data_IF_715862654678
#
_entry.id   IF_715862654678
#
_cell.length_a   1.000
_cell.length_b   1.000
_cell.length_c   1.000
_cell.angle_alpha   90.00
_cell.angle_beta   90.00
_cell.angle_gamma   90.00
#
_symmetry.space_group_name_H-M   'P 1'
#
loop_
_entity.id
_entity.type
_entity.pdbx_description
1 polymer ?
#
# COMPACT_ATOMS: atom_id res chain seq x y z
N UNK A 1 -6.22 -15.02 -16.06
CA UNK A 1 -5.53 -13.57 -15.70
C UNK A 1 -5.94 -13.94 -14.22
N UNK A 2 -4.90 -13.91 -13.63
CA UNK A 2 -5.19 -13.74 -12.04
C UNK A 2 -5.16 -12.23 -11.84
N UNK A 3 -6.24 -11.84 -10.74
CA UNK A 3 -6.01 -10.21 -10.56
C UNK A 3 -5.31 -10.06 -10.23
N UNK A 4 -4.42 -8.86 -10.36
CA UNK A 4 -2.96 -8.41 -9.88
C UNK A 4 -3.37 -7.82 -8.73
N UNK A 5 -4.70 -7.10 -8.81
CA UNK A 5 -5.19 -6.70 -7.72
C UNK A 5 -5.32 -6.76 -6.60
N UNK A 6 -5.95 -8.04 -6.23
CA UNK A 6 -5.72 -9.74 -5.63
C UNK A 6 -4.59 -9.55 -4.94
N UNK A 7 -3.67 -10.03 -5.73
CA UNK A 7 -2.38 -10.62 -5.27
C UNK A 7 -1.56 -9.04 -4.84
N UNK A 8 -1.39 -8.24 -5.46
CA UNK A 8 -1.31 -6.02 -4.82
C UNK A 8 -1.44 -6.14 -3.70
N UNK A 9 -3.23 -6.20 -3.53
CA UNK A 9 -3.80 -5.71 -1.93
C UNK A 9 -3.36 -7.29 -1.33
N UNK A 10 -3.20 -8.43 -1.15
CA UNK A 10 -2.72 -9.44 -0.45
C UNK A 10 -1.40 -9.08 -0.14
N UNK A 11 -0.49 -8.84 -1.08
CA UNK A 11 1.03 -8.59 -1.19
C UNK A 11 1.14 -7.01 0.05
N UNK A 12 0.47 -6.41 -0.54
CA UNK A 12 0.48 -4.94 0.39
C UNK A 12 -0.14 -4.89 1.84
N UNK A 13 -1.07 -5.30 2.09
CA UNK A 13 -1.68 -5.80 3.00
C UNK A 13 -1.05 -6.59 3.97
N UNK A 14 -0.18 -7.71 3.65
CA UNK A 14 0.77 -8.70 4.25
C UNK A 14 1.83 -7.90 4.60
N UNK A 15 2.25 -7.20 3.68
CA UNK A 15 3.65 -6.25 3.86
C UNK A 15 3.38 -5.15 5.05
N UNK A 16 2.14 -4.95 5.27
CA UNK A 16 1.68 -4.10 6.17
C UNK A 16 1.41 -4.71 7.56
N UNK A 17 0.82 -5.79 7.52
CA UNK A 17 0.08 -6.93 8.48
C UNK A 17 1.73 -7.35 9.57
N UNK A 18 2.73 -7.75 8.80
CA UNK A 18 3.73 -8.11 8.92
C UNK A 18 4.42 -6.84 9.98
N UNK A 19 4.18 -5.20 9.96
CA UNK A 19 4.63 -4.49 10.35
C UNK A 19 3.89 -3.43 11.23
N UNK A 20 2.62 -3.75 11.14
CA UNK A 20 1.27 -3.46 12.22
C UNK A 20 0.28 -4.20 12.54
N UNK A 21 0.55 -5.54 11.83
CA UNK A 21 -0.73 -6.19 12.14
C UNK A 21 -0.87 -7.86 11.96
N UNK A 22 -0.09 -8.48 12.87
CA UNK A 22 -0.66 -9.74 13.10
C UNK A 22 -1.95 -10.04 13.36
N UNK A 23 -2.90 -9.09 13.75
CA UNK A 23 -4.49 -9.22 14.10
C UNK A 23 -5.13 -9.43 12.74
N UNK A 24 -4.84 -10.65 11.92
CA UNK A 24 -6.42 -10.52 10.92
C UNK A 24 -6.10 -12.01 10.45
N UNK A 25 -6.36 -13.13 11.31
CA UNK A 25 -7.21 -14.33 10.33
C UNK A 25 -6.27 -14.72 9.52
N UNK A 26 -4.73 -15.51 9.15
CA UNK A 26 -4.52 -16.11 8.41
C UNK A 26 -3.83 -17.04 9.00
N UNK A 27 -4.12 -18.55 9.85
CA UNK A 27 -3.37 -19.63 10.38
C UNK A 27 -2.40 -19.96 9.37
N UNK A 28 -2.36 -19.90 8.16
CA UNK A 28 -1.40 -20.40 7.56
C UNK A 28 -0.01 -19.87 7.26
N UNK A 29 -0.21 -18.49 7.34
CA UNK A 29 1.26 -17.85 7.23
C UNK A 29 2.10 -17.81 9.08
N UNK A 30 1.15 -18.22 9.90
CA UNK A 30 1.61 -18.79 11.22
C UNK A 30 2.53 -20.48 10.98
N UNK A 31 1.68 -21.21 10.49
CA UNK A 31 1.89 -22.18 10.01
C UNK A 31 3.63 -22.67 9.16
N UNK A 32 3.33 -21.43 8.15
CA UNK A 32 4.82 -21.39 7.58
C UNK A 32 6.34 -20.72 8.01
N UNK A 33 5.87 -19.61 9.45
CA UNK A 33 6.63 -19.23 10.18
C UNK A 33 7.33 -20.21 11.33
N UNK A 34 6.38 -21.08 11.78
CA UNK A 34 6.45 -21.86 12.71
C UNK A 34 6.82 -23.22 12.70
N UNK A 35 6.77 -23.35 11.34
CA UNK A 35 8.11 -24.88 10.68
C UNK A 35 9.57 -24.31 10.07
N UNK A 36 9.49 -23.15 9.58
CA UNK A 36 11.12 -22.76 10.05
C UNK A 36 11.74 -22.31 10.74
N UNK A 37 10.75 -22.09 12.31
CA UNK A 37 11.97 -21.41 13.67
C UNK A 37 11.86 -22.19 14.17
N UNK A 38 12.03 -23.85 13.58
CA UNK A 38 13.27 -24.89 14.44
C UNK A 38 14.25 -24.45 14.67
N UNK A 39 14.31 -24.10 13.72
CA UNK A 39 16.66 -23.95 13.63
C UNK A 39 17.36 -23.04 14.20
N UNK A 40 16.39 -22.02 15.37
CA UNK A 40 17.23 -20.85 16.03
C UNK A 40 17.52 -20.98 17.42
N UNK A 41 18.55 -20.60 17.71
CA UNK A 41 19.47 -20.87 18.76
C UNK A 41 18.50 -20.52 20.21
N UNK A 42 18.38 -21.76 21.28
CA UNK A 42 18.09 -20.86 22.25
C UNK A 42 19.21 -19.98 22.84
N UNK A 43 17.97 -19.17 23.20
CA UNK A 43 18.80 -17.65 23.94
C UNK A 43 18.64 -18.23 25.62
N UNK A 44 20.01 -18.79 26.21
CA UNK A 44 19.53 -19.59 27.62
C UNK A 44 20.06 -18.13 28.92
N UNK A 45 18.77 -17.25 29.26
CA UNK A 45 19.44 -16.77 30.12
C UNK A 45 19.95 -17.27 31.21
N UNK A 46 21.21 -15.86 31.28
CA UNK A 46 21.73 -16.50 32.56
C UNK A 46 21.43 -16.19 34.17
N UNK A 47 21.60 -17.02 35.00
CA UNK A 47 20.36 -17.57 36.08
C UNK A 47 20.93 -16.18 36.82
N UNK A 48 21.89 -15.16 36.87
CA UNK A 48 22.31 -14.17 37.84
C UNK A 48 21.67 -12.91 37.35
N UNK A 49 21.54 -12.61 35.82
CA UNK A 49 20.44 -11.34 35.12
C UNK A 49 18.84 -11.29 35.51
N UNK A 50 18.73 -10.27 35.90
CA UNK A 50 17.05 -10.28 36.78
C UNK A 50 16.12 -9.77 35.36
N UNK A 51 16.75 -9.85 34.10
CA UNK A 51 16.21 -8.98 32.65
C UNK A 51 17.21 -10.13 31.50
N UNK A 52 16.46 -9.94 30.84
CA UNK A 52 17.18 -10.55 29.20
C UNK A 52 17.48 -9.31 28.38
N UNK A 53 18.32 -9.35 27.64
CA UNK A 53 18.51 -8.49 26.82
C UNK A 53 18.80 -8.79 25.28
N UNK A 54 17.85 -7.86 24.20
CA UNK A 54 17.64 -7.60 23.08
C UNK A 54 18.09 -6.77 22.27
N UNK A 55 18.85 -6.64 21.18
CA UNK A 55 19.04 -5.30 20.36
C UNK A 55 18.31 -5.41 19.19
N UNK A 56 17.36 -4.05 18.93
CA UNK A 56 16.32 -4.12 18.21
C UNK A 56 17.66 -3.27 17.00
N UNK A 57 18.16 -3.81 15.87
CA UNK A 57 18.90 -3.37 14.80
C UNK A 57 18.34 -2.42 13.67
N UNK A 58 18.80 -1.69 13.08
CA UNK A 58 17.96 -1.04 11.91
C UNK A 58 17.97 -1.62 10.58
N UNK A 59 17.05 -1.86 9.60
CA UNK A 59 16.27 -2.46 8.63
C UNK A 59 16.50 -1.35 7.63
N UNK A 60 17.09 -1.48 6.57
CA UNK A 60 16.90 -0.46 5.54
C UNK A 60 15.76 -0.50 4.68
N UNK A 61 15.07 -1.78 4.77
CA UNK A 61 13.65 -1.78 4.07
C UNK A 61 12.33 -2.36 4.44
N UNK A 62 11.67 -2.69 4.20
CA UNK A 62 10.54 -3.80 4.70
C UNK A 62 11.12 -5.28 4.30
N UNK A 63 11.53 -5.01 3.13
CA UNK A 63 12.00 -6.75 2.40
C UNK A 63 13.04 -7.24 3.52
N UNK A 64 14.10 -6.75 3.34
CA UNK A 64 14.84 -7.31 4.91
C UNK A 64 14.35 -7.60 5.94
N UNK A 65 13.38 -6.66 6.45
CA UNK A 65 12.63 -6.73 7.80
C UNK A 65 11.60 -8.30 8.00
N UNK A 66 11.19 -8.39 6.55
CA UNK A 66 10.18 -9.29 6.44
C UNK A 66 11.38 -10.85 6.09
N UNK A 67 12.41 -10.83 5.88
CA UNK A 67 13.66 -12.07 5.74
C UNK A 67 14.04 -12.00 6.84
N UNK A 68 14.19 -11.06 7.98
CA UNK A 68 14.52 -11.48 9.32
C UNK A 68 13.37 -11.83 10.04
N UNK A 69 12.04 -11.26 10.01
CA UNK A 69 11.01 -11.92 10.21
C UNK A 69 10.80 -13.82 9.91
N UNK A 70 10.78 -13.90 8.63
CA UNK A 70 10.96 -15.04 7.87
C UNK A 70 12.00 -16.02 8.94
N UNK A 71 12.96 -15.13 8.74
CA UNK A 71 14.29 -16.56 9.36
C UNK A 71 14.50 -16.74 10.70
N UNK A 72 13.18 -15.57 11.73
CA UNK A 72 12.90 -16.38 13.15
C UNK A 72 13.73 -14.47 14.19
N UNK A 73 12.21 -13.91 14.09
CA UNK A 73 12.96 -13.31 14.83
C UNK A 73 13.72 -13.97 16.38
N UNK A 74 13.48 -12.98 17.76
CA UNK A 74 13.72 -13.66 18.68
C UNK A 74 13.12 -14.04 19.96
N UNK A 75 13.09 -15.97 19.57
CA UNK A 75 12.35 -16.25 20.44
C UNK A 75 13.03 -16.38 21.74
N UNK A 76 11.92 -16.09 23.03
CA UNK A 76 12.01 -16.14 23.97
C UNK A 76 11.33 -17.49 24.56
N UNK A 77 12.14 -18.45 25.62
CA UNK A 77 11.19 -19.34 26.10
C UNK A 77 11.38 -19.39 27.45
N UNK A 78 10.35 -19.61 27.73
CA UNK A 78 10.06 -19.36 29.55
C UNK A 78 10.38 -20.67 30.45
N UNK A 79 11.42 -21.82 30.33
CA UNK A 79 11.90 -22.72 30.77
C UNK A 79 11.81 -22.02 32.20
N UNK A 80 12.15 -21.20 32.65
CA UNK A 80 12.92 -20.08 33.89
C UNK A 80 12.05 -19.05 34.45
N UNK A 81 11.04 -18.90 33.67
CA UNK A 81 10.67 -17.74 34.39
C UNK A 81 9.66 -17.85 35.12
N UNK A 82 10.06 -18.24 36.18
CA UNK A 82 9.06 -18.62 37.30
C UNK A 82 9.12 -17.52 38.54
N UNK A 83 9.88 -16.51 38.21
CA UNK A 83 10.30 -15.14 38.90
C UNK A 83 8.99 -13.72 38.41
N UNK A 84 8.04 -13.64 39.45
CA UNK A 84 7.41 -12.48 39.42
C UNK A 84 8.26 -11.29 38.62
N UNK A 85 7.64 -10.91 38.02
CA UNK A 85 8.50 -9.64 37.05
C UNK A 85 9.26 -9.40 36.78
N UNK A 86 9.65 -10.79 35.68
CA UNK A 86 11.15 -10.30 34.67
C UNK A 86 10.69 -9.56 33.33
N UNK A 87 11.76 -9.17 33.39
CA UNK A 87 11.57 -7.80 32.09
C UNK A 87 13.06 -8.31 30.80
N UNK A 88 12.37 -8.34 29.65
CA UNK A 88 13.29 -8.06 28.66
C UNK A 88 13.56 -6.92 28.39
N UNK A 89 15.04 -6.26 28.60
CA UNK A 89 15.36 -4.92 28.11
C UNK A 89 15.51 -5.08 27.02
N UNK A 90 14.98 -4.15 25.97
CA UNK A 90 14.81 -3.72 24.33
C UNK A 90 16.09 -2.78 24.41
N UNK A 91 17.19 -2.42 23.47
CA UNK A 91 17.80 -1.62 22.87
C UNK A 91 18.01 -1.21 22.06
N UNK A 92 17.64 -0.16 21.29
CA UNK A 92 17.37 0.22 20.05
C UNK A 92 19.39 0.89 19.70
N UNK A 93 19.40 -0.04 18.69
CA UNK A 93 20.82 0.09 17.96
C UNK A 93 21.10 1.30 17.03
N UNK A 94 19.79 1.64 16.41
CA UNK A 94 19.73 3.28 15.15
C UNK A 94 18.94 3.52 15.68
N UNK A 95 18.85 5.24 15.27
CA UNK A 95 17.73 5.97 15.69
C UNK A 95 16.77 5.75 14.10
N UNK A 96 15.59 5.43 13.75
CA UNK A 96 14.69 5.01 13.18
C UNK A 96 13.29 5.13 13.63
N UNK A 97 12.40 4.24 13.12
CA UNK A 97 11.06 3.87 13.50
C UNK A 97 11.21 2.12 14.46
N UNK A 98 11.50 2.47 15.42
CA UNK A 98 11.26 1.23 16.04
C UNK A 98 10.06 0.14 16.69
N UNK A 99 10.02 -0.76 16.16
CA UNK A 99 8.78 -1.38 16.25
C UNK A 99 8.94 -3.17 16.92
N UNK A 100 7.80 -3.06 17.91
CA UNK A 100 8.21 -4.47 18.42
C UNK A 100 6.42 -5.03 18.23
N UNK A 101 6.47 -6.56 17.89
CA UNK A 101 5.22 -7.30 18.05
C UNK A 101 5.67 -8.41 18.80
N UNK A 102 4.61 -8.96 19.81
CA UNK A 102 4.55 -10.07 20.26
C UNK A 102 3.57 -10.83 19.85
N UNK A 103 4.01 -12.40 20.46
CA UNK A 103 3.15 -13.01 20.49
C UNK A 103 2.59 -14.45 21.36
N UNK A 104 2.08 -15.25 22.12
CA UNK A 104 2.10 -15.55 23.30
C UNK A 104 1.04 -16.92 22.73
N UNK A 105 2.00 -18.04 23.14
CA UNK A 105 1.87 -19.35 23.04
C UNK A 105 0.70 -19.87 23.87
N UNK A 106 -0.75 -19.56 23.54
CA UNK A 106 -2.11 -20.24 23.42
C UNK A 106 -3.04 -19.52 25.45
N UNK A 107 -2.07 -18.69 25.89
CA UNK A 107 -2.66 -18.45 26.85
C UNK A 107 -2.84 -16.86 27.45
N UNK A 108 -4.24 -16.63 26.34
CA UNK A 108 -5.01 -15.64 26.69
C UNK A 108 -4.92 -14.29 27.48
N UNK A 109 -4.87 -15.38 28.88
CA UNK A 109 -5.04 -14.49 30.33
C UNK A 109 -4.25 -13.46 30.42
N UNK A 110 -3.24 -13.82 30.18
CA UNK A 110 -2.05 -12.64 30.65
C UNK A 110 -1.48 -11.85 29.77
N UNK A 111 -1.51 -10.95 30.42
CA UNK A 111 -0.89 -9.36 29.93
C UNK A 111 0.88 -9.40 29.32
N UNK A 112 1.40 -9.08 28.40
CA UNK A 112 2.54 -8.62 28.32
C UNK A 112 2.40 -6.71 27.89
N UNK A 113 3.15 -6.48 29.17
CA UNK A 113 3.11 -4.94 29.13
C UNK A 113 4.56 -4.21 28.63
N UNK A 114 4.44 -3.56 27.81
CA UNK A 114 5.85 -2.99 26.63
C UNK A 114 6.02 -1.54 27.91
N UNK A 115 7.38 -1.35 28.81
CA UNK A 115 7.34 0.35 29.31
C UNK A 115 8.51 0.79 28.53
N UNK A 116 8.10 2.39 28.65
CA UNK A 116 9.40 3.05 28.17
C UNK A 116 10.82 2.63 29.31
N UNK A 117 12.23 3.31 29.33
CA UNK A 117 13.40 3.04 29.66
C UNK A 117 13.06 3.67 31.68
N UNK A 118 11.89 4.12 31.73
CA UNK A 118 12.05 4.55 33.23
C UNK A 118 11.22 3.54 34.21
N UNK A 119 10.62 2.33 33.14
CA UNK A 119 9.65 1.27 34.02
C UNK A 119 8.27 2.15 34.68
N UNK A 120 8.15 3.27 34.44
CA UNK A 120 6.74 3.42 34.93
C UNK A 120 5.88 3.73 33.96
N UNK A 121 5.94 3.86 32.50
CA UNK A 121 4.58 4.06 31.97
C UNK A 121 4.77 2.69 30.48
N UNK A 122 3.12 2.64 31.23
CA UNK A 122 2.96 1.47 30.16
C UNK A 122 2.81 2.39 28.74
N UNK A 123 3.43 1.44 27.75
CA UNK A 123 3.63 2.11 26.38
C UNK A 123 2.47 1.56 25.53
N UNK A 124 2.44 0.30 25.48
CA UNK A 124 1.48 -0.79 25.38
C UNK A 124 1.11 -2.21 25.80
N UNK A 125 0.40 -2.86 25.83
CA UNK A 125 0.11 -3.98 26.32
C UNK A 125 -1.05 -5.20 25.19
N UNK A 126 -0.66 -6.49 25.73
CA UNK A 126 -1.46 -7.32 24.64
C UNK A 126 -2.89 -7.19 24.47
N UNK A 127 -3.31 -7.31 23.67
CA UNK A 127 -5.13 -7.54 23.19
C UNK A 127 -5.57 -8.48 23.76
N UNK A 128 -6.56 -9.15 23.94
CA UNK A 128 -7.32 -10.31 24.18
C UNK A 128 -6.95 -11.08 23.29
N UNK A 129 -6.38 -10.68 22.41
CA UNK A 129 -6.02 -12.00 21.64
C UNK A 129 -4.42 -12.56 21.85
N UNK A 130 -4.17 -11.55 22.93
CA UNK A 130 -1.95 -12.25 23.56
C UNK A 130 -1.54 -11.79 22.70
N UNK A 131 -1.82 -10.46 21.69
CA UNK A 131 -0.55 -10.19 20.63
C UNK A 131 -0.48 -8.63 20.98
N UNK A 132 0.96 -7.89 21.43
CA UNK A 132 1.19 -6.68 21.63
C UNK A 132 1.94 -6.46 20.21
N UNK A 133 1.60 -5.09 19.72
CA UNK A 133 2.34 -4.29 18.72
C UNK A 133 2.25 -2.92 18.91
N UNK A 134 3.56 -2.95 18.73
CA UNK A 134 4.11 -1.31 19.30
C UNK A 134 5.01 -0.51 18.29
N UNK A 135 5.07 0.54 17.85
CA UNK A 135 5.96 1.33 16.79
C UNK A 135 6.13 2.88 17.15
N UNK A 136 7.17 3.35 17.35
CA UNK A 136 7.55 4.96 17.18
C UNK A 136 8.78 5.61 16.96
N UNK A 137 8.80 6.81 16.50
CA UNK A 137 10.37 7.16 16.24
C UNK A 137 10.83 6.44 17.69
N UNK A 138 11.78 6.23 17.26
CA UNK A 138 13.15 6.05 18.58
C UNK A 138 14.56 6.73 18.22
N UNK A 139 15.40 6.57 19.06
CA UNK A 139 16.61 7.17 19.00
C UNK A 139 17.70 5.86 19.28
N UNK A 140 18.93 6.23 18.73
CA UNK A 140 19.83 4.91 18.68
C UNK A 140 19.84 5.49 20.47
N UNK A 141 20.46 4.20 21.06
CA UNK A 141 20.73 3.65 22.68
C UNK A 141 19.55 4.03 23.55
N UNK A 142 17.93 4.27 22.90
CA UNK A 142 16.77 4.31 23.40
C UNK A 142 16.60 2.90 24.48
N UNK A 143 16.12 2.60 25.11
CA UNK A 143 15.38 1.52 26.39
C UNK A 143 14.15 1.11 26.02
N UNK A 144 13.25 0.08 26.26
CA UNK A 144 12.33 -0.23 26.10
C UNK A 144 12.45 -1.53 27.23
N UNK A 145 11.66 -1.71 27.83
CA UNK A 145 11.23 -2.51 29.03
C UNK A 145 9.80 -3.53 28.87
N UNK A 146 9.76 -5.56 28.36
CA UNK A 146 8.91 -5.64 27.90
C UNK A 146 9.03 -6.66 28.92
N UNK A 147 7.64 -6.49 29.66
CA UNK A 147 7.35 -7.49 31.08
C UNK A 147 6.55 -8.29 31.05
N UNK A 148 7.57 -9.72 31.59
CA UNK A 148 6.85 -10.95 31.15
C UNK A 148 6.38 -11.82 31.93
N UNK A 149 4.89 -12.19 32.18
CA UNK A 149 4.02 -12.83 32.89
C UNK A 149 4.61 -14.08 32.97
N UNK A 150 4.35 -14.39 34.60
CA UNK A 150 4.82 -15.58 35.35
C UNK A 150 4.49 -17.13 34.50
N UNK A 151 3.17 -17.07 33.99
CA UNK A 151 2.64 -18.14 33.40
C UNK A 151 2.79 -18.24 31.95
N UNK A 152 3.45 -17.91 31.62
CA UNK A 152 4.10 -17.95 29.83
C UNK A 152 4.91 -18.82 29.69
N UNK A 153 4.81 -19.65 29.03
CA UNK A 153 5.88 -21.05 28.53
C UNK A 153 6.52 -20.41 27.25
N UNK A 154 5.72 -19.68 26.34
CA UNK A 154 6.56 -19.40 25.39
C UNK A 154 5.99 -17.88 25.17
N UNK A 155 7.06 -17.07 24.40
CA UNK A 155 6.80 -15.98 23.81
C UNK A 155 7.43 -15.30 22.61
N UNK A 156 7.21 -15.27 21.37
CA UNK A 156 8.09 -14.70 20.71
C UNK A 156 7.81 -13.24 20.66
N UNK A 157 9.15 -12.86 20.24
CA UNK A 157 9.38 -11.22 20.54
C UNK A 157 10.12 -10.91 19.16
N UNK A 158 9.23 -9.98 18.06
CA UNK A 158 10.05 -9.59 16.61
C UNK A 158 10.23 -7.89 17.50
N UNK A 159 11.23 -7.70 17.56
CA UNK A 159 11.74 -6.04 17.15
C UNK A 159 12.58 -5.91 16.28
N UNK A 160 12.44 -4.17 16.05
CA UNK A 160 13.58 -4.02 14.66
C UNK A 160 13.63 -2.34 14.62
N UNK A 161 14.26 -1.53 14.03
CA UNK A 161 14.21 -0.47 13.31
C UNK A 161 14.27 -0.09 11.83
N UNK A 162 13.57 0.55 11.50
CA UNK A 162 12.97 0.74 10.03
C UNK A 162 13.66 2.26 9.78
N UNK A 163 14.55 2.27 9.08
CA UNK A 163 14.98 3.46 8.88
C UNK A 163 14.07 4.51 8.22
N UNK A 164 13.78 5.34 9.18
CA UNK A 164 13.28 6.71 9.17
C UNK A 164 13.78 7.78 7.79
N UNK A 165 12.63 8.32 6.82
CA UNK A 165 13.09 9.05 6.16
C UNK A 165 13.89 8.45 4.88
N UNK A 166 13.54 8.69 3.76
CA UNK A 166 14.70 7.93 2.55
C UNK A 166 14.96 9.04 0.93
N UNK A 167 15.49 8.99 0.65
CA UNK A 167 15.98 9.85 -0.62
C UNK A 167 14.95 9.05 -1.81
N UNK A 168 15.73 8.75 -3.21
CA UNK A 168 15.17 8.17 -4.35
C UNK A 168 14.65 7.19 -4.13
N UNK A 169 13.32 6.89 -4.91
CA UNK A 169 12.18 5.84 -5.05
C UNK A 169 12.58 4.91 -6.13
N UNK A 170 12.65 3.84 -5.38
CA UNK A 170 12.59 2.45 -6.18
C UNK A 170 10.97 1.89 -6.43
N UNK A 171 10.64 1.35 -7.43
CA UNK A 171 9.78 0.59 -7.74
C UNK A 171 9.09 -0.84 -7.28
N UNK A 172 8.15 -1.28 -6.63
CA UNK A 172 8.20 -2.23 -5.41
C UNK A 172 8.78 -2.68 -4.36
N UNK A 173 9.50 -1.10 -4.03
CA UNK A 173 9.96 -1.04 -2.61
C UNK A 173 9.42 -0.11 -1.32
N UNK A 174 9.22 -0.34 -0.29
CA UNK A 174 8.55 0.48 0.34
C UNK A 174 9.14 1.21 1.60
N UNK A 175 8.79 2.22 1.69
CA UNK A 175 9.79 3.40 2.86
C UNK A 175 8.94 3.98 3.52
N UNK A 176 9.65 4.01 4.87
CA UNK A 176 8.90 4.75 5.99
C UNK A 176 9.64 6.42 6.12
N UNK A 177 8.62 6.78 6.01
CA UNK A 177 9.01 8.36 6.60
C UNK A 177 7.90 8.65 7.48
N UNK A 178 9.02 10.05 8.87
CA UNK A 178 7.91 10.43 9.58
C UNK A 178 7.54 11.80 9.12
N UNK A 179 6.22 12.29 9.21
CA UNK A 179 6.31 13.74 9.15
C UNK A 179 6.87 15.02 10.05
N UNK A 180 7.19 15.90 9.23
CA UNK A 180 8.19 17.15 9.53
C UNK A 180 7.01 17.93 9.95
N UNK A 181 5.80 18.12 9.71
CA UNK A 181 4.56 19.30 9.22
C UNK A 181 5.07 20.03 8.18
N UNK A 182 6.39 19.95 7.38
CA UNK A 182 6.71 20.64 5.93
C UNK A 182 6.32 19.70 5.30
N UNK A 183 7.13 19.89 3.75
CA UNK A 183 6.85 19.00 2.51
C UNK A 183 8.30 18.37 2.36
N UNK A 184 8.34 17.42 2.41
CA UNK A 184 9.50 16.21 1.99
C UNK A 184 9.59 16.11 0.07
N UNK A 185 10.59 15.62 -0.49
CA UNK A 185 10.45 15.59 -1.80
C UNK A 185 10.99 13.86 -2.20
N UNK A 186 10.59 13.24 -2.69
CA UNK A 186 11.35 11.84 -2.95
C UNK A 186 11.09 11.83 -4.58
N UNK A 187 12.62 12.16 -5.29
CA UNK A 187 12.80 11.73 -6.59
C UNK A 187 12.72 10.28 -6.86
N UNK A 188 11.93 9.98 -8.37
CA UNK A 188 12.12 8.84 -9.03
C UNK A 188 12.15 8.99 -10.58
N UNK A 189 12.14 7.61 -11.16
CA UNK A 189 12.19 8.14 -12.79
C UNK A 189 11.43 7.51 -13.66
N UNK A 190 11.03 7.76 -14.16
CA UNK A 190 9.98 6.51 -15.00
C UNK A 190 10.88 6.56 -16.32
N UNK A 191 11.21 5.38 -16.69
CA UNK A 191 11.93 5.03 -18.23
C UNK A 191 11.23 4.65 -19.50
N UNK A 192 10.00 4.46 -19.15
CA UNK A 192 8.82 4.21 -20.75
C UNK A 192 7.55 4.54 -20.14
N UNK A 193 6.41 5.15 -20.88
CA UNK A 193 4.93 5.26 -20.25
C UNK A 193 4.48 4.44 -19.62
N UNK A 194 3.99 4.94 -18.45
CA UNK A 194 3.68 3.25 -17.29
C UNK A 194 2.34 4.01 -16.76
N UNK A 195 1.73 3.14 -16.31
CA UNK A 195 0.42 3.43 -14.93
C UNK A 195 1.57 3.30 -14.01
N UNK A 196 1.72 4.57 -13.16
CA UNK A 196 2.53 4.55 -11.66
C UNK A 196 1.10 4.82 -10.92
N UNK A 197 1.47 3.29 -9.98
CA UNK A 197 0.57 3.34 -8.41
C UNK A 197 1.00 3.00 -7.27
N UNK A 198 0.70 4.64 -6.65
CA UNK A 198 1.35 4.55 -5.43
C UNK A 198 -0.02 3.80 -4.14
N UNK A 199 0.79 3.60 -3.08
CA UNK A 199 0.46 3.76 -1.81
C UNK A 199 0.71 4.40 -0.94
N UNK A 200 0.23 5.14 -0.27
CA UNK A 200 0.59 5.88 0.76
C UNK A 200 -0.21 5.10 2.02
N UNK A 201 0.52 5.04 2.90
CA UNK A 201 -0.77 4.56 3.96
C UNK A 201 -0.09 5.82 5.22
N UNK A 202 -1.07 6.17 6.23
CA UNK A 202 -0.74 6.89 7.37
C UNK A 202 -0.87 5.98 8.49
N UNK A 203 0.02 5.47 9.08
CA UNK A 203 -0.12 4.18 9.77
C UNK A 203 -0.81 4.89 11.17
N UNK A 204 -0.45 5.84 11.96
CA UNK A 204 -0.87 6.46 13.65
C UNK A 204 -2.43 7.00 12.87
N UNK A 205 -2.99 6.54 14.06
CA UNK A 205 -4.33 6.72 13.93
C UNK A 205 -4.86 8.27 14.70
N UNK A 206 -4.37 8.57 15.48
CA UNK A 206 -4.74 10.01 16.02
C UNK A 206 -3.41 11.36 15.60
N UNK A 207 -3.08 11.10 14.54
CA UNK A 207 -2.52 11.93 13.26
C UNK A 207 -3.25 12.62 12.78
N UNK A 208 -3.38 13.94 11.95
CA UNK A 208 -4.12 14.54 10.86
C UNK A 208 -3.57 13.71 9.62
N UNK A 209 -4.34 14.86 8.76
CA UNK A 209 -4.26 14.50 7.41
C UNK A 209 -2.67 14.37 6.15
N UNK A 210 -2.65 13.45 6.14
CA UNK A 210 -1.02 13.37 5.13
C UNK A 210 -1.73 14.00 3.54
N UNK A 211 -1.01 14.91 2.94
CA UNK A 211 -1.02 15.67 1.73
C UNK A 211 -0.13 14.55 0.64
N UNK A 212 -0.35 14.32 -0.13
CA UNK A 212 1.08 14.46 -1.79
C UNK A 212 0.14 14.61 -2.98
N UNK A 213 0.96 14.80 -3.64
CA UNK A 213 1.28 14.92 -5.06
C UNK A 213 2.19 14.58 -5.83
N UNK A 214 2.54 14.43 -7.30
CA UNK A 214 3.44 14.38 -8.48
C UNK A 214 4.14 15.65 -8.72
N UNK A 215 5.21 15.43 -8.61
CA UNK A 215 5.66 17.09 -9.61
C UNK A 215 6.60 16.09 -10.93
N UNK A 216 6.56 16.79 -12.14
CA UNK A 216 7.40 16.51 -12.90
C UNK A 216 8.84 17.36 -13.18
N UNK A 217 10.16 16.87 -13.23
CA UNK A 217 10.96 18.03 -14.06
C UNK A 217 10.92 18.39 -15.21
N UNK A 218 10.86 19.76 -15.60
CA UNK A 218 10.51 20.01 -16.80
C UNK A 218 11.84 21.26 -17.03
N UNK A 219 12.13 21.49 -17.93
CA UNK A 219 13.53 22.32 -18.23
C UNK A 219 14.33 23.36 -16.92
N UNK A 220 14.46 21.80 -15.99
CA UNK A 220 15.24 22.29 -14.88
C UNK A 220 14.32 22.27 -13.95
N UNK A 221 12.84 22.90 -14.12
CA UNK A 221 12.22 22.97 -12.88
C UNK A 221 11.30 22.24 -12.57
N UNK A 222 10.45 21.59 -11.47
CA UNK A 222 9.79 21.05 -10.85
C UNK A 222 8.30 21.76 -11.04
N UNK A 223 7.22 20.87 -11.94
CA UNK A 223 6.28 21.42 -12.11
C UNK A 223 5.11 20.49 -11.27
N UNK A 224 4.13 21.06 -10.65
CA UNK A 224 3.03 20.16 -10.45
C UNK A 224 2.24 19.67 -11.61
N UNK A 225 2.05 18.12 -11.26
CA UNK A 225 1.40 17.52 -12.89
C UNK A 225 -0.33 17.28 -12.45
N UNK A 226 -0.68 17.32 -11.17
CA UNK A 226 -1.68 16.65 -10.88
C UNK A 226 -1.87 17.36 -9.22
N UNK A 227 -3.47 16.84 -9.02
CA UNK A 227 -3.92 17.02 -7.78
C UNK A 227 -3.43 16.63 -6.32
N UNK A 228 -3.75 17.37 -4.84
CA UNK A 228 -3.29 16.94 -4.14
C UNK A 228 -4.49 15.71 -3.63
N UNK A 229 -3.69 14.63 -3.52
CA UNK A 229 -4.46 13.33 -2.82
C UNK A 229 -4.49 13.44 -1.15
N UNK A 230 -5.27 13.13 -0.61
CA UNK A 230 -6.05 13.45 0.96
C UNK A 230 -5.64 11.93 1.37
N UNK A 231 -4.78 11.82 2.50
CA UNK A 231 -4.68 10.31 2.95
C UNK A 231 -4.79 10.92 4.40
N UNK A 232 -6.15 9.51 4.79
CA UNK A 232 -6.91 10.30 6.44
C UNK A 232 -5.80 9.08 7.15
N UNK A 233 -5.71 9.35 8.54
CA UNK A 233 -5.27 8.45 9.59
C UNK A 233 -5.32 6.55 9.31
N UNK A 234 -4.83 6.39 9.94
CA UNK A 234 -4.69 4.82 9.86
C UNK A 234 -5.87 4.37 8.44
N UNK A 235 -5.20 4.80 7.35
CA UNK A 235 -5.88 4.57 5.84
C UNK A 235 -4.74 3.85 5.15
N UNK A 236 -5.33 2.97 5.23
CA UNK A 236 -4.42 1.69 4.25
C UNK A 236 -4.43 1.35 2.93
N UNK A 237 -5.85 1.70 2.53
CA UNK A 237 -6.03 1.84 0.80
C UNK A 237 -6.13 3.28 -0.21
N UNK A 238 -5.11 3.54 0.42
CA UNK A 238 -5.52 4.93 -0.57
C UNK A 238 -4.72 4.56 -1.54
N UNK A 239 -4.99 3.88 -2.32
CA UNK A 239 -3.92 3.79 -3.64
C UNK A 239 -4.29 4.81 -4.67
N UNK A 240 -3.41 5.66 -5.43
CA UNK A 240 -3.83 6.46 -6.68
C UNK A 240 -2.41 6.29 -7.63
N UNK A 241 -3.65 6.46 -8.99
CA UNK A 241 -2.42 6.28 -10.58
C UNK A 241 -2.37 6.52 -11.18
N UNK A 242 -1.34 7.05 -11.28
CA UNK A 242 -0.87 8.44 -12.58
C UNK A 242 -0.40 7.64 -13.99
N UNK A 243 -0.93 8.25 -15.02
CA UNK A 243 -0.65 7.49 -15.82
C UNK A 243 1.02 8.78 -16.52
N UNK A 244 1.83 8.38 -16.15
CA UNK A 244 3.53 9.00 -16.89
C UNK A 244 3.87 8.81 -18.00
N UNK A 245 5.19 9.95 -18.25
CA UNK A 245 5.80 9.40 -19.23
C UNK A 245 7.34 9.37 -18.77
N UNK A 246 7.66 8.94 -19.77
CA UNK A 246 9.54 8.73 -19.48
C UNK A 246 9.89 10.20 -18.88
N UNK A 247 10.49 10.05 -17.87
CA UNK A 247 10.82 11.50 -17.58
C UNK A 247 11.53 11.61 -15.75
N UNK A 248 11.80 12.18 -15.16
CA UNK A 248 12.02 12.53 -13.55
C UNK A 248 11.03 13.15 -13.01
N UNK A 249 10.64 12.85 -12.08
CA UNK A 249 9.64 12.96 -10.94
C UNK A 249 10.03 12.82 -9.48
N UNK A 250 9.49 13.47 -8.56
CA UNK A 250 9.48 13.71 -7.49
C UNK A 250 7.59 13.39 -6.49
N UNK A 251 7.73 12.33 -5.69
CA UNK A 251 6.37 12.75 -4.91
C UNK A 251 6.96 13.54 -3.97
N UNK A 252 6.11 14.44 -3.66
CA UNK A 252 6.00 15.63 -2.63
C UNK A 252 4.53 15.04 -1.80
N UNK A 253 5.24 14.84 -0.33
CA UNK A 253 4.55 14.21 0.93
C UNK A 253 4.87 15.22 1.73
N UNK A 254 3.33 15.98 2.23
CA UNK A 254 2.95 17.12 3.73
C UNK A 254 2.14 16.13 4.42
N UNK A 255 2.88 15.78 5.91
CA UNK A 255 2.60 14.52 6.83
C UNK A 255 2.33 15.76 8.00
N UNK A 256 1.61 15.74 8.91
CA UNK A 256 1.74 16.10 10.23
C UNK A 256 2.80 15.61 11.11
N UNK A 257 3.59 16.72 11.71
CA UNK A 257 4.51 15.82 12.86
C UNK A 257 4.58 15.16 13.77
N UNK A 258 5.51 14.19 13.57
CA UNK A 258 5.35 12.74 14.40
C UNK A 258 4.39 11.48 13.10
N UNK A 259 3.38 11.86 12.39
CA UNK A 259 3.03 11.03 11.84
C UNK A 259 4.09 10.05 11.18
N UNK A 260 3.93 8.83 11.18
CA UNK A 260 4.74 7.75 10.03
C UNK A 260 3.69 7.51 9.16
N UNK A 261 4.16 7.71 7.81
CA UNK A 261 4.06 7.57 6.50
C UNK A 261 4.52 5.93 6.08
N UNK A 262 4.05 4.95 5.68
CA UNK A 262 4.44 4.16 4.53
C UNK A 262 4.43 4.30 3.38
N UNK A 263 4.92 4.18 2.43
CA UNK A 263 4.97 4.82 0.82
C UNK A 263 5.88 3.98 0.14
N UNK A 264 4.99 3.38 -0.73
CA UNK A 264 5.42 2.46 -1.86
C UNK A 264 5.27 2.80 -3.65
N UNK A 265 5.58 2.65 -4.55
CA UNK A 265 4.89 2.71 -5.73
C UNK A 265 5.28 1.16 -6.58
N UNK A 266 4.21 1.08 -7.21
CA UNK A 266 4.64 0.24 -8.79
C UNK A 266 4.18 0.79 -9.84
N UNK A 267 4.94 0.47 -11.07
CA UNK A 267 4.94 0.82 -12.42
C UNK A 267 4.23 -0.25 -13.34
N UNK A 268 3.51 0.28 -14.07
CA UNK A 268 3.51 -1.00 -15.40
C UNK A 268 3.29 -0.12 -16.73
N UNK A 269 4.23 -0.94 -17.83
CA UNK A 269 3.86 -0.14 -19.21
C UNK A 269 3.26 -1.05 -19.94
N UNK A 270 3.00 -1.64 -19.59
CA UNK A 270 1.78 -3.19 -20.20
C UNK A 270 0.57 -1.82 -20.56
N UNK A 271 0.49 -1.20 -21.98
CA UNK A 271 -0.56 -0.66 -23.05
C UNK A 271 -0.79 -1.24 -23.89
N UNK A 272 -2.01 -1.55 -24.02
CA UNK A 272 -2.56 -1.90 -25.51
C UNK A 272 -2.55 -0.88 -26.46
N UNK A 273 -2.36 -1.02 -28.16
CA UNK A 273 -2.40 -0.28 -29.07
C UNK A 273 -3.34 0.44 -29.20
N UNK A 274 -3.78 1.48 -29.05
CA UNK A 274 -5.22 2.59 -29.35
C UNK A 274 -5.45 2.55 -30.37
N UNK A 275 -6.80 2.72 -30.90
CA UNK A 275 -6.57 3.64 -31.82
C UNK A 275 -7.43 5.04 -31.06
N UNK A 276 -6.80 5.91 -32.36
CA UNK A 276 -6.90 7.78 -32.26
C UNK A 276 -8.16 7.75 -33.25
N UNK A 277 -8.41 7.49 -34.27
CA UNK A 277 -9.49 7.38 -35.44
C UNK A 277 -10.86 6.64 -35.17
N UNK A 278 -11.91 6.86 -35.69
CA UNK A 278 -13.15 6.17 -35.43
C UNK A 278 -12.95 4.66 -36.43
N UNK A 279 -12.52 5.27 -37.70
CA UNK A 279 -12.38 4.39 -38.72
C UNK A 279 -10.92 2.79 -37.95
N UNK A 280 -10.12 3.45 -37.25
CA UNK A 280 -9.28 2.06 -36.52
C UNK A 280 -9.98 1.46 -35.25
N UNK A 281 -11.23 2.09 -35.32
CA UNK A 281 -11.32 1.70 -33.56
C UNK A 281 -11.30 0.20 -33.34
N UNK A 282 -10.44 -0.12 -31.60
CA UNK A 282 -10.28 -1.29 -31.61
C UNK A 282 -11.46 -2.30 -31.17
N UNK A 283 -11.71 -2.90 -31.54
CA UNK A 283 -12.90 -4.28 -31.00
C UNK A 283 -12.64 -4.58 -29.56
N UNK A 284 -13.12 -4.63 -28.59
CA UNK A 284 -13.95 -5.60 -27.66
C UNK A 284 -14.55 -6.16 -27.98
N UNK A 285 -14.35 -7.78 -27.39
CA UNK A 285 -15.25 -8.69 -27.74
C UNK A 285 -16.44 -8.87 -26.71
N UNK A 286 -17.48 -9.40 -27.05
CA UNK A 286 -18.17 -9.90 -25.44
C UNK A 286 -17.67 -10.41 -24.73
N UNK A 287 -17.81 -10.42 -23.18
CA UNK A 287 -17.38 -10.58 -22.41
C UNK A 287 -16.05 -10.36 -22.00
N UNK A 288 -15.30 -9.84 -22.93
CA UNK A 288 -14.16 -8.83 -22.60
C UNK A 288 -13.65 -7.25 -22.01
N UNK A 289 -13.25 -7.52 -21.22
CA UNK A 289 -11.85 -5.81 -20.98
C UNK A 289 -11.17 -5.56 -21.78
N UNK A 290 -11.05 -3.62 -21.71
CA UNK A 290 -9.89 -3.04 -22.06
C UNK A 290 -9.71 -2.41 -21.29
N UNK A 291 -7.96 -2.06 -20.87
CA UNK A 291 -7.73 -0.87 -20.36
C UNK A 291 -6.46 -0.36 -20.91
N UNK A 292 -6.74 1.09 -20.21
CA UNK A 292 -5.21 1.53 -21.32
C UNK A 292 -5.04 3.27 -20.09
N UNK A 293 -3.75 3.58 -20.63
CA UNK A 293 -3.06 4.82 -19.65
C UNK A 293 -3.52 6.49 -20.58
N UNK A 294 -3.87 6.92 -19.85
CA UNK A 294 -3.43 8.44 -19.81
C UNK A 294 -2.73 9.43 -19.72
N UNK A 295 -2.07 9.94 -20.15
CA UNK A 295 -0.62 10.79 -19.21
C UNK A 295 -1.21 12.24 -19.46
N UNK A 296 -0.48 12.61 -18.34
CA UNK A 296 -0.46 14.46 -18.66
C UNK A 296 -0.06 14.42 -19.93
N UNK A 297 -1.07 16.31 -20.33
CA UNK A 297 -0.42 16.66 -21.75
C UNK A 297 -1.38 16.32 -22.92
N UNK A 298 -1.25 14.71 -22.90
CA UNK A 298 -2.13 14.06 -23.94
C UNK A 298 -3.80 14.10 -24.66
N UNK A 299 -3.78 14.67 -25.53
CA UNK A 299 -5.19 15.44 -25.72
C UNK A 299 -6.01 14.57 -26.66
N UNK A 300 -5.28 13.46 -27.19
CA UNK A 300 -6.42 12.81 -28.43
C UNK A 300 -6.90 12.19 -27.78
N UNK A 301 -8.52 11.71 -28.22
CA UNK A 301 -9.54 10.56 -27.90
C UNK A 301 -8.83 9.39 -27.95
N UNK A 302 -9.43 7.92 -27.61
CA UNK A 302 -9.47 7.05 -28.32
C UNK A 302 -10.67 6.18 -28.80
N UNK A 303 -10.68 5.32 -29.57
CA UNK A 303 -11.51 5.07 -30.03
C UNK A 303 -11.70 3.59 -29.91
N UNK A 304 -13.02 2.64 -29.57
CA UNK A 304 -13.27 1.68 -29.43
C UNK A 304 -14.73 1.28 -30.13
N UNK A 305 -14.84 -0.23 -30.47
CA UNK A 305 -16.16 -0.74 -31.15
C UNK A 305 -16.58 -2.17 -30.40
N UNK A 306 -17.41 -1.98 -30.33
CA UNK A 306 -18.60 -3.26 -29.80
C UNK A 306 -19.16 -3.54 -30.98
N UNK A 307 -20.03 -4.77 -30.97
CA UNK A 307 -21.21 -5.04 -31.73
C UNK A 307 -22.15 -6.23 -31.32
N UNK A 308 -23.33 -5.57 -31.60
CA UNK A 308 -24.58 -6.71 -30.30
C UNK A 308 -24.93 -7.32 -32.00
N UNK A 309 -24.93 -8.64 -32.19
CA UNK A 309 -25.14 -9.65 -33.01
C UNK A 309 -26.87 -10.08 -32.31
N UNK A 310 -26.82 -9.98 -31.00
CA UNK A 310 -28.10 -10.61 -30.56
C UNK A 310 -28.99 -9.99 -29.46
N UNK A 311 -30.49 -9.82 -29.66
CA UNK A 311 -30.64 -8.37 -28.52
C UNK A 311 -31.56 -9.78 -27.21
N UNK A 312 -30.96 -10.95 -27.29
CA UNK A 312 -32.25 -11.89 -26.49
C UNK A 312 -31.95 -11.80 -24.92
N UNK A 313 -30.86 -10.80 -24.56
CA UNK A 313 -29.74 -10.73 -23.57
C UNK A 313 -29.60 -9.49 -23.41
N UNK A 314 -29.59 -8.24 -22.83
CA UNK A 314 -29.37 -7.32 -22.31
C UNK A 314 -27.53 -7.02 -22.46
N UNK A 315 -27.01 -6.38 -22.64
CA UNK A 315 -25.59 -5.86 -22.93
C UNK A 315 -25.61 -4.93 -21.95
N UNK A 316 -24.45 -4.66 -21.77
CA UNK A 316 -24.48 -3.43 -20.62
C UNK A 316 -22.29 -3.52 -21.00
N UNK A 317 -22.14 -2.03 -20.64
CA UNK A 317 -20.35 -1.52 -20.50
C UNK A 317 -20.05 -1.37 -19.43
N UNK A 318 -19.29 -1.64 -18.74
CA UNK A 318 -18.48 -1.19 -17.38
C UNK A 318 -17.69 -0.14 -18.60
N UNK A 319 -17.48 0.71 -17.98
CA UNK A 319 -16.93 2.08 -17.41
C UNK A 319 -15.99 2.84 -16.76
N UNK A 320 -14.75 2.43 -16.38
CA UNK A 320 -13.91 2.37 -15.22
C UNK A 320 -13.07 3.72 -15.36
N UNK A 321 -12.51 4.37 -14.48
CA UNK A 321 -11.32 4.75 -14.15
C UNK A 321 -10.95 4.30 -12.81
N UNK A 322 -9.38 4.88 -13.03
CA UNK A 322 -8.63 5.04 -12.02
C UNK A 322 -7.25 6.30 -12.22
N UNK A 323 -7.33 7.27 -11.61
CA UNK A 323 -6.89 8.68 -11.69
C UNK A 323 -6.89 9.46 -9.87
N UNK A 324 -6.01 10.34 -10.10
CA UNK A 324 -6.20 11.09 -8.99
C UNK A 324 -6.99 12.52 -9.71
N UNK A 325 -6.84 12.99 -10.55
CA UNK A 325 -7.41 14.35 -11.38
C UNK A 325 -8.41 14.32 -12.30
N UNK A 326 -9.35 14.92 -12.03
CA UNK A 326 -10.10 14.40 -12.99
C UNK A 326 -11.24 13.71 -13.32
N UNK A 327 -11.51 13.36 -14.69
CA UNK A 327 -11.89 11.54 -15.12
C UNK A 327 -12.18 11.74 -16.56
N UNK A 328 -12.93 10.84 -16.94
CA UNK A 328 -13.28 10.12 -18.59
C UNK A 328 -14.85 10.19 -18.95
N UNK A 329 -14.78 10.99 -19.68
CA UNK A 329 -15.85 11.08 -20.91
C UNK A 329 -15.97 9.61 -21.75
N UNK A 330 -16.87 9.19 -21.44
CA UNK A 330 -17.34 8.22 -22.79
C UNK A 330 -18.73 8.43 -23.69
N UNK A 331 -18.20 8.23 -24.62
CA UNK A 331 -19.49 8.86 -25.37
C UNK A 331 -19.81 7.87 -26.53
N UNK A 332 -21.18 7.04 -26.78
CA UNK A 332 -21.32 6.39 -27.61
C UNK A 332 -22.44 6.80 -29.21
N UNK A 333 -21.54 6.01 -30.13
CA UNK A 333 -22.07 5.96 -31.25
C UNK A 333 -22.81 5.06 -32.02
N UNK A 334 -23.57 4.82 -32.82
CA UNK A 334 -24.16 4.24 -33.82
C UNK A 334 -23.46 3.98 -34.88
N UNK A 335 -22.82 3.19 -35.61
CA UNK A 335 -22.55 3.02 -37.02
C UNK A 335 -23.32 3.75 -37.90
N UNK A 336 -23.04 4.34 -38.72
CA UNK A 336 -23.31 5.32 -39.60
C UNK A 336 -24.34 7.09 -39.02
N UNK A 337 -24.27 7.12 -37.53
CA UNK A 337 -24.40 8.13 -36.67
C UNK A 337 -23.99 8.94 -35.95
N UNK A 338 -23.88 10.44 -36.75
CA UNK A 338 -23.03 11.64 -36.20
C UNK A 338 -23.28 11.65 -34.71
N UNK A 339 -24.39 11.86 -34.78
CA UNK A 339 -25.09 12.19 -33.24
C UNK A 339 -24.91 10.69 -32.38
N UNK A 340 -24.42 11.26 -31.23
CA UNK A 340 -24.02 10.11 -30.24
C UNK A 340 -25.81 9.78 -29.12
N UNK A 341 -25.45 8.47 -29.16
CA UNK A 341 -26.53 7.72 -27.97
C UNK A 341 -26.94 8.14 -26.90
N UNK A 342 -25.48 7.90 -26.43
CA UNK A 342 -24.80 7.96 -24.64
C UNK A 342 -23.52 8.76 -24.19
N UNK A 343 -23.72 9.70 -23.84
CA UNK A 343 -23.10 10.11 -22.98
C UNK A 343 -22.88 9.88 -21.21
N UNK A 344 -21.46 9.30 -20.99
CA UNK A 344 -21.30 8.74 -19.56
C UNK A 344 -19.98 9.46 -19.09
N UNK A 345 -20.19 10.54 -18.01
CA UNK A 345 -18.73 10.76 -17.47
C UNK A 345 -18.95 10.27 -16.10
N UNK A 346 -17.39 9.76 -15.91
CA UNK A 346 -16.90 8.67 -15.18
C UNK A 346 -16.12 9.76 -14.23
N UNK A 347 -16.39 10.18 -12.83
CA UNK A 347 -15.41 11.35 -12.16
C UNK A 347 -15.38 11.52 -10.67
N UNK A 348 -15.39 12.34 -10.12
CA UNK A 348 -14.87 12.00 -8.70
C UNK A 348 -14.65 10.94 -7.66
N UNK A 349 -15.32 10.41 -6.83
CA UNK A 349 -15.03 9.17 -5.94
C UNK A 349 -15.33 8.45 -6.84
N UNK A 350 -16.18 7.64 -7.44
CA UNK A 350 -17.16 6.87 -8.68
C UNK A 350 -15.65 5.78 -9.56
N UNK A 351 -15.38 4.83 -8.90
CA UNK A 351 -14.61 4.23 -10.09
C UNK A 351 -15.33 3.83 -11.42
N UNK A 352 -16.08 3.09 -11.30
CA UNK A 352 -16.98 3.06 -12.25
C UNK A 352 -18.38 3.23 -12.69
N UNK A 353 -18.67 3.59 -13.81
CA UNK A 353 -20.25 3.45 -13.82
C UNK A 353 -20.68 2.07 -14.95
N UNK A 354 -21.81 2.20 -15.33
CA UNK A 354 -22.23 1.32 -15.57
C UNK A 354 -23.35 1.47 -16.80
N UNK A 355 -23.08 1.16 -18.53
CA UNK A 355 -24.13 1.39 -19.30
C UNK A 355 -25.14 0.61 -19.80
N UNK A 356 -26.32 0.61 -19.33
CA UNK A 356 -27.06 -0.64 -20.65
C UNK A 356 -26.92 -0.11 -22.04
N UNK A 357 -26.87 -0.81 -23.05
CA UNK A 357 -27.02 -0.61 -24.03
C UNK A 357 -27.95 -0.88 -25.02
N UNK A 358 -28.04 0.10 -25.83
CA UNK A 358 -29.57 -0.27 -26.77
C UNK A 358 -29.96 -1.63 -27.30
N UNK A 359 -31.06 -2.15 -26.99
CA UNK A 359 -31.55 -3.70 -27.61
C UNK A 359 -31.64 -3.98 -29.35
N UNK A 360 -30.47 -3.22 -30.02
CA UNK A 360 -30.99 -3.56 -31.35
C UNK A 360 -29.35 -3.46 -31.75
N UNK A 361 -29.36 -4.76 -32.84
CA UNK A 361 -28.33 -5.28 -33.22
C UNK A 361 -27.47 -4.29 -34.12
N UNK A 362 -26.35 -3.87 -34.22
CA UNK A 362 -25.38 -3.35 -35.04
C UNK A 362 -23.53 -3.43 -34.65
N UNK A 363 -22.96 -2.24 -35.15
CA UNK A 363 -21.63 -1.82 -34.39
C UNK A 363 -22.22 -0.46 -33.43
N UNK A 364 -21.45 -0.29 -32.57
CA UNK A 364 -21.40 1.01 -31.84
C UNK A 364 -19.96 0.95 -31.49
N UNK A 365 -19.48 2.60 -31.44
CA UNK A 365 -18.57 3.08 -31.23
C UNK A 365 -18.47 3.69 -30.14
N UNK A 366 -17.17 3.81 -29.44
CA UNK A 366 -16.47 4.16 -27.84
C UNK A 366 -16.08 5.52 -27.50
N UNK A 367 -16.07 6.17 -28.24
CA UNK A 367 -14.80 7.41 -27.93
C UNK A 367 -14.79 8.13 -26.23
N UNK A 368 -13.53 7.58 -26.12
CA UNK A 368 -12.98 7.87 -24.76
C UNK A 368 -12.35 9.27 -24.68
N UNK A 369 -12.95 10.44 -23.99
CA UNK A 369 -11.93 11.90 -23.87
C UNK A 369 -12.02 12.08 -22.36
N UNK A 370 -10.49 12.67 -22.11
CA UNK A 370 -9.93 13.14 -20.57
C UNK A 370 -11.52 14.35 -20.25
N UNK A 371 -11.80 14.56 -19.09
CA UNK A 371 -12.53 15.52 -18.91
C UNK A 371 -11.51 16.97 -18.76
N UNK A 372 -10.72 16.96 -18.15
CA UNK A 372 -9.54 18.15 -17.60
C UNK A 372 -8.27 17.97 -18.40
N UNK A 373 -7.27 18.92 -18.17
CA UNK A 373 -6.35 18.79 -18.71
C UNK A 373 -5.16 17.86 -17.94
N UNK A 374 -5.57 17.79 -16.64
CA UNK A 374 -4.88 17.74 -15.58
C UNK A 374 -4.98 15.61 -15.79
N UNK A 375 -6.14 15.43 -15.79
CA UNK A 375 -6.23 14.24 -16.10
C UNK A 375 -5.56 12.90 -16.49
N UNK A 376 -4.44 11.93 -15.70
CA UNK A 376 -3.85 11.27 -16.03
C UNK A 376 -4.26 10.05 -15.09
N UNK A 377 -4.04 8.78 -15.60
CA UNK A 377 -4.14 7.27 -14.52
C UNK A 377 -4.79 6.30 -15.75
N UNK A 378 -5.54 5.59 -15.12
CA UNK A 378 -5.92 4.66 -16.26
C UNK A 378 -7.56 4.47 -16.47
N UNK A 379 -7.63 4.43 -17.47
CA UNK A 379 -9.13 3.59 -17.88
C UNK A 379 -9.52 2.93 -18.30
N UNK A 380 -11.01 1.95 -18.18
CA UNK A 380 -11.47 1.06 -18.36
C UNK A 380 -12.47 0.43 -19.22
N UNK A 381 -12.95 -0.37 -19.69
CA UNK A 381 -14.33 -0.69 -20.76
C UNK A 381 -14.27 -2.39 -20.71
N UNK A 382 -15.61 -2.92 -19.93
CA UNK A 382 -15.85 -4.28 -19.68
C UNK A 382 -17.18 -4.15 -20.80
N UNK A 383 -17.58 -5.26 -21.88
CA UNK A 383 -18.54 -5.55 -22.16
C UNK A 383 -19.39 -6.70 -21.97
N UNK A 384 -20.22 -6.84 -21.62
CA UNK A 384 -20.85 -8.05 -21.00
C UNK A 384 -22.54 -8.16 -22.26
#
# INVERSE_FOLDING_TARGET
MIDMRKILKKTVTLMMTAVIGVSMSCPKMIVYAGQRMQMQERYTIPKEWNYTEITAYQFESTDKFEDYLQTGGTHLYNDKFQEKDHMVKITVADSGYFTIATQTDGNRSQKVNLYDSTKEKVLAQTTSDGDLEYGRLAKAGEVFYLQMPEKIDKIFVTTGVIKDGFGSMKASDTYYESGTGSTTYHPFSIKKRSAVEFNISAIDRNSGITYAHIEKKENGQWKRIDDTVKIKPASYDDDFVHGLTKGEYRLAIKAPTIQLNAVSYTSSSKSKKVAYKKSKAKKIKLDGQTSNIYTTGEKTSRWYKISITSTKKKRILNLGKNTVSGGYKFTIYKKGKKKAIKTIKVTGNANAKTAKMPKKKGTYYIRISKLTKKTNGTYEIGYY
#
